data_IF_959241017457
#
_entry.id   IF_959241017457
#
_cell.length_a   1.000
_cell.length_b   1.000
_cell.length_c   1.000
_cell.angle_alpha   90.00
_cell.angle_beta   90.00
_cell.angle_gamma   90.00
#
_symmetry.space_group_name_H-M   'P 1'
#
loop_
_entity.id
_entity.type
_entity.pdbx_description
1 polymer ?
#
# COMPACT_ATOMS: atom_id res chain seq x y z
N UNK A 1 -5.14 3.78 5.71
CA UNK A 1 -5.55 2.88 4.63
C UNK A 1 -6.98 3.02 4.47
N UNK A 2 -7.33 2.70 6.20
CA UNK A 2 -9.23 2.53 6.15
C UNK A 2 -10.01 3.77 5.87
N UNK A 3 -9.31 5.10 6.29
CA UNK A 3 -9.76 6.12 6.17
C UNK A 3 -9.62 6.81 4.49
N UNK A 4 -8.97 6.52 3.92
CA UNK A 4 -8.90 6.79 2.40
C UNK A 4 -10.24 5.92 1.54
N UNK A 5 -9.76 4.39 2.16
CA UNK A 5 -11.12 3.69 1.87
C UNK A 5 -12.77 3.97 1.76
N UNK A 6 -12.96 4.29 3.01
CA UNK A 6 -13.97 4.51 3.57
C UNK A 6 -14.66 6.06 3.07
N UNK A 7 -13.88 7.56 3.18
CA UNK A 7 -13.97 8.47 3.14
C UNK A 7 -13.17 9.65 2.39
N UNK A 8 -12.22 8.89 1.22
CA UNK A 8 -11.41 9.62 0.28
C UNK A 8 -11.46 9.82 -0.80
N UNK A 9 -12.89 9.07 -1.27
CA UNK A 9 -13.48 9.27 -2.95
C UNK A 9 -13.75 10.61 -3.63
N UNK A 10 -14.42 11.35 -2.50
CA UNK A 10 -15.03 12.61 -3.11
C UNK A 10 -13.80 13.71 -3.43
N UNK A 11 -12.86 13.62 -2.07
CA UNK A 11 -11.87 14.39 -2.46
C UNK A 11 -10.72 14.00 -3.34
N UNK A 12 -10.40 12.97 -3.75
CA UNK A 12 -9.65 11.81 -4.48
C UNK A 12 -10.56 12.70 -5.72
N UNK A 13 -11.48 12.32 -5.94
CA UNK A 13 -12.67 13.33 -7.37
C UNK A 13 -12.02 14.47 -8.09
N UNK A 14 -12.14 15.30 -7.13
CA UNK A 14 -12.10 16.39 -7.19
C UNK A 14 -10.62 16.81 -7.35
N UNK A 15 -9.43 16.55 -6.86
CA UNK A 15 -8.26 16.58 -7.18
C UNK A 15 -8.16 16.13 -8.70
N UNK A 16 -8.61 14.90 -9.27
CA UNK A 16 -8.42 14.45 -10.05
C UNK A 16 -9.15 15.25 -11.30
N UNK A 17 -10.46 15.56 -10.99
CA UNK A 17 -10.97 16.72 -12.15
C UNK A 17 -10.58 18.00 -12.22
N UNK A 18 -9.78 18.39 -10.92
CA UNK A 18 -8.99 20.14 -11.08
C UNK A 18 -8.07 19.30 -11.94
N UNK A 19 -7.13 18.33 -11.85
CA UNK A 19 -5.89 18.07 -12.55
C UNK A 19 -6.05 18.10 -14.24
N UNK A 20 -7.44 16.73 -14.53
CA UNK A 20 -7.98 16.80 -16.18
C UNK A 20 -8.30 18.21 -16.53
N UNK A 21 -9.26 19.27 -15.48
CA UNK A 21 -9.44 20.82 -16.04
C UNK A 21 -7.97 21.46 -16.58
N UNK A 22 -6.72 20.90 -15.72
CA UNK A 22 -5.57 21.86 -15.90
C UNK A 22 -5.04 21.46 -17.09
N UNK A 23 -5.16 20.16 -18.14
CA UNK A 23 -4.58 19.63 -18.68
C UNK A 23 -5.63 19.51 -20.15
N UNK A 24 -6.86 20.16 -19.56
CA UNK A 24 -7.58 19.23 -20.99
C UNK A 24 -7.95 17.96 -21.24
N UNK A 25 -7.88 17.60 -20.39
CA UNK A 25 -8.55 16.06 -20.56
C UNK A 25 -9.76 16.34 -20.26
N UNK A 26 -10.63 15.57 -21.03
CA UNK A 26 -12.04 15.74 -20.79
C UNK A 26 -12.34 14.43 -19.51
N UNK A 27 -13.37 14.92 -18.57
CA UNK A 27 -13.85 14.07 -17.48
C UNK A 27 -15.17 13.40 -18.30
N UNK A 28 -15.07 12.09 -17.61
CA UNK A 28 -16.72 11.32 -18.05
C UNK A 28 -17.66 12.23 -17.33
N UNK A 29 -18.96 12.08 -17.55
CA UNK A 29 -19.95 12.55 -16.67
C UNK A 29 -20.01 11.23 -15.60
N UNK A 30 -20.11 11.44 -14.12
CA UNK A 30 -20.00 10.38 -13.12
C UNK A 30 -21.10 9.66 -13.42
N UNK A 31 -22.13 10.37 -13.43
CA UNK A 31 -24.05 9.94 -13.28
C UNK A 31 -23.96 9.16 -14.92
N UNK A 32 -23.50 9.05 -15.82
CA UNK A 32 -23.66 8.29 -16.78
C UNK A 32 -23.14 6.74 -16.78
N UNK A 33 -23.95 6.42 -17.84
CA UNK A 33 -23.82 4.48 -18.00
C UNK A 33 -21.95 4.61 -18.19
N UNK A 34 -21.21 3.43 -17.67
CA UNK A 34 -19.88 2.93 -17.73
C UNK A 34 -19.90 1.93 -19.07
N UNK A 35 -19.72 2.70 -20.23
CA UNK A 35 -19.53 1.44 -21.55
C UNK A 35 -17.99 0.68 -21.22
N UNK A 36 -17.94 -0.50 -20.61
CA UNK A 36 -16.59 -0.87 -21.41
C UNK A 36 -15.57 -0.98 -22.75
N UNK A 37 -14.84 -0.69 -22.85
CA UNK A 37 -13.67 -0.62 -24.02
C UNK A 37 -14.38 -1.76 -24.62
N UNK A 38 -14.26 -1.66 -25.78
CA UNK A 38 -14.36 -2.58 -27.22
C UNK A 38 -15.76 -2.71 -26.82
N UNK A 39 -16.94 -2.41 -26.16
CA UNK A 39 -18.55 -3.08 -26.08
C UNK A 39 -18.92 -1.85 -26.16
N UNK A 40 -19.88 -2.62 -27.30
CA UNK A 40 -21.10 -1.62 -28.10
C UNK A 40 -22.33 -1.05 -26.64
N UNK A 41 -22.60 -0.16 -26.34
CA UNK A 41 -24.02 0.52 -25.38
C UNK A 41 -24.96 -0.97 -25.26
N UNK A 42 -25.40 -1.57 -26.88
CA UNK A 42 -26.69 -2.02 -26.85
C UNK A 42 -26.09 -3.88 -26.31
N UNK A 43 -24.66 -4.35 -25.97
CA UNK A 43 -24.27 -5.50 -25.33
C UNK A 43 -24.57 -5.53 -24.05
N UNK A 44 -24.74 -4.29 -23.12
CA UNK A 44 -24.16 -4.10 -21.63
C UNK A 44 -25.46 -4.39 -20.76
N UNK A 45 -26.30 -4.79 -21.53
CA UNK A 45 -27.90 -5.33 -20.54
C UNK A 45 -27.69 -5.45 -19.33
N UNK A 46 -26.66 -5.86 -19.07
CA UNK A 46 -26.48 -7.00 -17.97
C UNK A 46 -26.29 -6.45 -16.56
N UNK A 47 -25.68 -5.28 -16.46
CA UNK A 47 -25.29 -4.38 -15.13
C UNK A 47 -25.32 -3.10 -15.56
N UNK A 48 -26.24 -2.27 -15.55
CA UNK A 48 -26.04 -0.35 -15.01
C UNK A 48 -25.32 -0.37 -14.69
N UNK A 49 -23.67 -0.17 -14.48
CA UNK A 49 -23.02 0.51 -13.49
C UNK A 49 -22.51 1.96 -14.36
N UNK A 50 -22.31 3.30 -13.02
CA UNK A 50 -22.42 4.06 -13.55
C UNK A 50 -20.72 4.70 -13.27
N UNK A 51 -20.10 5.53 -14.08
CA UNK A 51 -18.85 6.02 -14.20
C UNK A 51 -18.15 5.89 -12.91
N UNK A 52 -18.98 6.37 -12.18
CA UNK A 52 -18.68 6.88 -10.36
C UNK A 52 -18.47 5.61 -9.80
N UNK A 53 -19.64 5.15 -9.99
CA UNK A 53 -19.68 3.29 -9.67
C UNK A 53 -18.28 2.32 -9.56
N UNK A 54 -18.03 2.44 -11.25
CA UNK A 54 -16.58 1.98 -11.73
C UNK A 54 -15.73 2.57 -11.16
N UNK A 55 -14.92 3.74 -11.42
CA UNK A 55 -13.96 4.19 -10.87
C UNK A 55 -14.13 4.06 -9.36
N UNK A 56 -15.10 4.27 -8.67
CA UNK A 56 -14.77 4.20 -7.36
C UNK A 56 -14.32 2.81 -6.49
N UNK A 57 -15.40 1.96 -7.46
CA UNK A 57 -15.37 0.55 -6.84
C UNK A 57 -14.07 -0.61 -7.47
N UNK A 58 -13.75 -0.43 -8.46
CA UNK A 58 -13.30 -1.09 -8.97
C UNK A 58 -11.52 -0.46 -9.84
N UNK A 59 -11.41 0.69 -9.73
CA UNK A 59 -10.08 1.46 -9.73
C UNK A 59 -10.01 2.06 -8.65
N UNK A 60 -10.65 3.11 -7.33
CA UNK A 60 -9.97 3.38 -6.39
C UNK A 60 -9.66 2.47 -5.41
N UNK A 61 -10.73 1.79 -5.24
CA UNK A 61 -11.15 1.00 -3.98
C UNK A 61 -10.13 -0.23 -3.93
N UNK A 62 -9.55 -0.71 -5.52
CA UNK A 62 -8.99 -1.85 -5.83
C UNK A 62 -7.70 -1.63 -5.84
N UNK A 63 -7.21 -0.20 -6.05
CA UNK A 63 -5.82 0.15 -6.14
C UNK A 63 -5.48 0.55 -4.45
N UNK A 64 -6.04 0.59 -3.63
CA UNK A 64 -6.05 0.77 -2.26
C UNK A 64 -6.07 -0.56 -1.71
N UNK A 65 -6.59 -1.83 -1.99
CA UNK A 65 -6.91 -2.67 -1.38
C UNK A 65 -5.56 -3.33 -2.06
N UNK A 66 -5.19 -3.14 -3.74
CA UNK A 66 -3.95 -3.97 -3.91
C UNK A 66 -2.46 -3.53 -3.27
N UNK A 67 -2.74 -1.91 -2.62
CA UNK A 67 -1.68 -1.44 -2.16
C UNK A 67 -1.36 -1.89 -0.27
N UNK A 68 -2.70 -2.13 0.05
CA UNK A 68 -2.86 -2.35 1.58
C UNK A 68 -2.11 -3.53 1.89
N UNK A 69 -2.71 -4.45 0.47
CA UNK A 69 -2.53 -6.53 0.73
C UNK A 69 -0.88 -6.37 0.52
N UNK A 70 -0.12 -5.49 -0.56
CA UNK A 70 1.08 -5.12 -0.48
C UNK A 70 2.04 -5.40 0.46
N UNK A 71 1.44 -3.72 1.30
CA UNK A 71 2.14 -3.36 2.72
C UNK A 71 2.31 -4.66 3.29
N UNK A 72 1.13 -5.26 3.67
CA UNK A 72 0.74 -6.07 5.12
C UNK A 72 1.90 -7.67 4.76
N UNK A 73 1.73 -7.98 3.36
CA UNK A 73 2.78 -8.95 3.03
C UNK A 73 4.42 -8.77 3.07
N UNK A 74 4.44 -7.20 2.43
CA UNK A 74 5.73 -7.07 2.78
C UNK A 74 6.32 -6.58 4.95
N UNK A 75 5.15 -5.86 5.06
CA UNK A 75 5.06 -5.34 6.70
C UNK A 75 4.86 -6.56 7.87
N UNK A 76 4.76 -7.71 7.28
CA UNK A 76 4.36 -8.77 8.35
C UNK A 76 5.31 -9.24 9.53
N UNK A 77 4.85 -9.15 10.72
CA UNK A 77 4.91 -9.50 11.81
C UNK A 77 6.94 -9.60 11.88
N UNK A 78 7.60 -10.82 11.16
CA UNK A 78 8.66 -11.34 11.15
C UNK A 78 9.82 -10.17 10.81
N UNK A 79 9.35 -9.35 9.38
CA UNK A 79 9.73 -8.50 8.88
C UNK A 79 9.99 -6.93 9.59
N UNK A 80 9.24 -6.87 10.43
CA UNK A 80 9.19 -5.55 11.50
C UNK A 80 9.70 -6.53 12.07
N UNK A 81 9.66 -7.29 13.20
CA UNK A 81 10.65 -7.58 14.05
C UNK A 81 12.41 -7.25 13.69
N UNK A 82 12.19 -7.90 12.03
CA UNK A 82 13.61 -7.69 11.56
C UNK A 82 14.58 -6.29 11.73
N UNK A 83 13.54 -5.77 10.82
CA UNK A 83 13.79 -3.97 10.81
C UNK A 83 14.06 -3.52 12.02
N UNK A 84 13.03 -3.65 13.17
CA UNK A 84 13.19 -3.17 14.14
C UNK A 84 15.13 -3.49 14.93
N UNK A 85 15.31 -4.94 14.73
CA UNK A 85 16.63 -5.35 15.76
C UNK A 85 17.44 -5.23 14.46
N UNK A 86 17.41 -4.53 12.97
CA UNK A 86 18.36 -3.63 12.95
C UNK A 86 18.48 -2.37 12.81
N UNK A 87 17.56 -1.48 13.42
CA UNK A 87 17.54 -0.54 13.82
C UNK A 87 18.31 0.12 15.30
N UNK A 88 19.16 -1.11 15.60
CA UNK A 88 20.24 -1.46 16.96
C UNK A 88 21.22 -0.62 15.71
N UNK A 89 21.56 -0.65 14.28
CA UNK A 89 22.85 -0.50 13.92
C UNK A 89 22.80 1.09 13.34
N UNK A 90 21.82 1.46 14.08
CA UNK A 90 21.73 2.63 13.26
C UNK A 90 22.94 3.58 13.97
N UNK A 91 23.81 4.33 13.28
CA UNK A 91 24.82 5.38 13.61
C UNK A 91 24.54 6.47 14.03
N UNK A 92 23.43 6.97 14.05
CA UNK A 92 23.09 8.17 14.14
C UNK A 92 22.88 8.34 15.95
N UNK A 93 23.62 9.69 16.30
CA UNK A 93 23.78 10.06 17.45
C UNK A 93 24.98 8.74 18.16
N UNK A 94 26.07 8.24 17.78
CA UNK A 94 26.76 7.76 18.19
C UNK A 94 26.34 6.20 18.24
N UNK A 95 25.72 6.13 18.02
CA UNK A 95 24.82 4.78 18.02
C UNK A 95 23.74 4.75 19.51
N UNK A 96 22.98 5.85 19.70
CA UNK A 96 22.62 5.77 21.02
C UNK A 96 21.42 4.82 20.85
N UNK A 97 21.19 4.53 19.64
CA UNK A 97 19.91 3.36 19.78
C UNK A 97 20.43 2.07 19.87
N UNK A 98 21.97 2.13 20.11
CA UNK A 98 22.25 0.24 20.17
C UNK A 98 21.76 0.06 21.31
N UNK A 99 21.36 -1.42 21.04
CA UNK A 99 20.41 -2.41 21.92
C UNK A 99 21.05 -3.80 21.83
N UNK A 100 21.59 -4.56 22.66
CA UNK A 100 22.40 -5.72 22.53
C UNK A 100 21.36 -6.63 22.56
N UNK A 101 19.95 -6.47 22.95
CA UNK A 101 19.23 -7.83 23.01
C UNK A 101 18.35 -7.54 21.56
N UNK A 102 18.59 -6.58 20.41
CA UNK A 102 18.31 -6.56 19.65
C UNK A 102 18.93 -7.19 18.78
N UNK A 103 20.44 -7.27 18.99
CA UNK A 103 21.26 -7.93 18.07
C UNK A 103 21.66 -9.06 18.41
N UNK A 104 21.20 -9.85 19.52
CA UNK A 104 20.95 -11.41 20.18
C UNK A 104 19.34 -11.63 19.03
N UNK A 105 18.61 -11.14 19.28
CA UNK A 105 17.10 -11.59 18.29
C UNK A 105 17.74 -11.19 17.01
N UNK A 106 18.16 -10.49 16.57
CA UNK A 106 18.70 -10.45 15.03
C UNK A 106 19.67 -11.93 14.58
N UNK A 107 20.69 -12.01 15.32
CA UNK A 107 21.63 -13.40 15.24
C UNK A 107 20.59 -14.61 15.35
N UNK A 108 19.59 -14.43 16.36
CA UNK A 108 18.64 -16.06 15.80
C UNK A 108 18.13 -16.13 14.55
N UNK A 109 17.66 -15.17 13.97
CA UNK A 109 17.27 -15.52 12.54
C UNK A 109 18.24 -16.05 11.35
N UNK A 110 19.61 -15.44 12.01
CA UNK A 110 20.96 -16.10 11.35
C UNK A 110 21.22 -17.41 11.95
N UNK A 111 20.69 -18.49 11.84
CA UNK A 111 21.56 -19.85 13.21
C UNK A 111 22.80 -20.16 12.24
N UNK A 112 22.92 -19.97 10.63
CA UNK A 112 24.20 -20.63 9.88
C UNK A 112 25.19 -19.83 10.18
N UNK A 113 25.36 -18.52 10.14
CA UNK A 113 26.38 -17.57 10.50
C UNK A 113 26.59 -17.01 12.17
N UNK A 114 25.66 -17.19 12.61
CA UNK A 114 25.87 -17.10 14.66
C UNK A 114 25.75 -18.32 15.11
N UNK A 115 27.04 -19.55 14.77
CA UNK A 115 26.50 -20.66 16.29
C UNK A 115 26.60 -19.69 17.60
N UNK A 116 25.91 -21.14 18.43
CA UNK A 116 25.94 -20.69 19.82
C UNK A 116 27.17 -20.05 20.57
N UNK A 117 28.25 -20.43 20.47
CA UNK A 117 29.45 -20.05 20.60
C UNK A 117 29.71 -18.70 20.49
N UNK A 118 29.41 -17.97 19.76
CA UNK A 118 29.68 -16.39 18.84
C UNK A 118 28.18 -15.29 19.36
N UNK A 119 27.35 -16.45 19.90
CA UNK A 119 26.61 -15.67 20.65
C UNK A 119 26.65 -15.01 22.07
N UNK A 120 27.42 -15.72 22.60
CA UNK A 120 27.64 -15.48 23.67
C UNK A 120 28.88 -14.55 24.45
N UNK A 121 29.68 -14.05 23.46
CA UNK A 121 30.06 -12.84 23.17
C UNK A 121 29.74 -11.56 22.73
N UNK A 122 29.02 -11.54 22.39
CA UNK A 122 27.67 -10.17 22.43
C UNK A 122 27.50 -10.12 23.57
#
# INVERSE_FOLDING_TARGET
MQELRSNGWDNFLERVTSFCDKHDVEVPAMDGDYIPYGKSARKVHARKQTNDGHFRREVYIGVIDQISQELDNRFDEINMELLSCMSAFNPYNSFASFDAQKLHRLAEFYPKEFSNNNLLKL
#
